data_IF_606044894149
#
_entry.id   IF_606044894149
#
_cell.length_a   1.000
_cell.length_b   1.000
_cell.length_c   1.000
_cell.angle_alpha   90.00
_cell.angle_beta   90.00
_cell.angle_gamma   90.00
#
_symmetry.space_group_name_H-M   'P 1'
#
loop_
_entity.id
_entity.type
_entity.pdbx_description
1 polymer ?
#
# COMPACT_ATOMS: atom_id res chain seq x y z
N UNK A 1 -7.47 -16.05 -23.76
CA UNK A 1 -7.26 -15.76 -23.17
C UNK A 1 -5.93 -15.30 -22.07
N UNK A 2 -5.07 -14.76 -23.55
CA UNK A 2 -4.13 -13.74 -23.25
C UNK A 2 -4.85 -11.91 -22.46
N UNK A 3 -5.69 -12.09 -23.06
CA UNK A 3 -6.72 -10.65 -22.70
C UNK A 3 -7.66 -10.53 -21.56
N UNK A 4 -7.74 -12.09 -21.38
CA UNK A 4 -8.36 -11.50 -20.03
C UNK A 4 -7.51 -12.05 -18.83
N UNK A 5 -6.62 -12.09 -19.23
CA UNK A 5 -5.09 -12.18 -18.20
C UNK A 5 -4.63 -10.83 -17.81
N UNK A 6 -4.96 -9.85 -19.21
CA UNK A 6 -4.46 -8.68 -19.12
C UNK A 6 -5.20 -7.40 -18.22
N UNK A 7 -6.44 -8.08 -18.28
CA UNK A 7 -7.65 -7.33 -18.27
C UNK A 7 -8.07 -7.09 -16.34
N UNK A 8 -7.41 -9.14 -15.90
CA UNK A 8 -7.47 -9.25 -14.50
C UNK A 8 -6.81 -8.41 -13.75
N UNK A 9 -5.46 -8.33 -14.32
CA UNK A 9 -4.08 -8.16 -14.06
C UNK A 9 -4.33 -6.17 -13.91
N UNK A 10 -4.71 -5.27 -14.81
CA UNK A 10 -5.00 -4.19 -14.70
C UNK A 10 -6.01 -4.31 -13.82
N UNK A 11 -7.05 -5.00 -13.25
CA UNK A 11 -8.61 -4.73 -12.35
C UNK A 11 -7.75 -5.04 -11.21
N UNK A 12 -6.49 -6.15 -10.71
CA UNK A 12 -6.14 -6.43 -9.56
C UNK A 12 -5.00 -5.19 -9.71
N UNK A 13 -4.38 -4.81 -10.44
CA UNK A 13 -3.65 -3.53 -10.22
C UNK A 13 -4.19 -2.00 -9.47
N UNK A 14 -5.57 -1.60 -9.88
CA UNK A 14 -6.54 -0.91 -9.64
C UNK A 14 -7.21 -1.32 -8.30
N UNK A 15 -7.17 -2.32 -8.23
CA UNK A 15 -8.03 -2.77 -6.71
C UNK A 15 -6.70 -2.81 -5.41
N UNK A 16 -5.50 -3.04 -5.74
CA UNK A 16 -3.94 -2.88 -4.89
C UNK A 16 -4.05 -1.14 -4.63
N UNK A 17 -4.31 -0.28 -5.71
CA UNK A 17 -3.78 0.67 -5.57
C UNK A 17 -4.66 1.60 -4.87
N UNK A 18 -5.92 1.13 -5.38
CA UNK A 18 -7.02 2.08 -4.56
C UNK A 18 -7.45 1.17 -2.91
N UNK A 19 -7.99 0.21 -3.03
CA UNK A 19 -8.31 -0.30 -1.77
C UNK A 19 -7.06 -1.07 -0.91
N UNK A 20 -5.66 -1.30 -1.46
CA UNK A 20 -4.72 -1.55 -0.51
C UNK A 20 -4.06 0.17 0.00
N UNK A 21 -4.53 1.51 -0.43
CA UNK A 21 -3.87 2.34 -0.21
C UNK A 21 -4.96 2.80 1.01
N UNK A 22 -6.38 2.62 0.68
CA UNK A 22 -7.34 2.85 1.41
C UNK A 22 -7.03 2.50 3.17
N UNK A 23 -6.71 1.00 2.62
CA UNK A 23 -6.99 0.00 4.04
C UNK A 23 -5.53 0.67 5.05
N UNK A 24 -4.54 0.93 4.05
CA UNK A 24 -3.30 1.56 4.77
C UNK A 24 -3.90 3.06 5.58
N UNK A 25 -4.25 3.91 4.60
CA UNK A 25 -4.94 4.83 5.21
C UNK A 25 -5.94 4.99 6.67
N UNK A 26 -7.05 3.63 6.57
CA UNK A 26 -7.90 3.68 7.52
C UNK A 26 -6.83 3.36 9.00
N UNK A 27 -5.90 2.25 8.75
CA UNK A 27 -5.31 1.54 9.50
C UNK A 27 -4.24 2.76 10.56
N UNK A 28 -3.74 3.44 9.29
CA UNK A 28 -2.97 4.22 10.07
C UNK A 28 -3.71 5.60 10.84
N UNK A 29 -4.77 5.84 10.49
CA UNK A 29 -5.69 6.83 10.62
C UNK A 29 -6.30 6.09 12.41
N UNK A 30 -6.68 4.72 12.39
CA UNK A 30 -7.01 4.01 13.59
C UNK A 30 -5.94 3.97 15.16
N UNK A 31 -4.68 3.66 14.19
CA UNK A 31 -3.07 4.12 15.11
C UNK A 31 -3.28 5.26 15.85
N UNK A 32 -3.61 6.34 14.93
CA UNK A 32 -3.26 7.82 15.06
C UNK A 32 -4.27 8.48 16.57
N UNK A 33 -5.13 7.61 16.04
CA UNK A 33 -6.59 8.76 16.86
C UNK A 33 -6.75 7.24 17.98
N UNK A 34 -6.14 6.33 17.93
CA UNK A 34 -6.57 5.41 19.08
C UNK A 34 -4.86 5.57 20.15
N UNK A 35 -3.97 6.17 19.66
CA UNK A 35 -2.99 6.40 20.69
C UNK A 35 -3.17 7.30 21.14
N UNK A 36 -2.35 7.49 22.51
CA UNK A 36 -1.54 8.21 23.40
C UNK A 36 -0.51 9.67 22.33
N UNK A 37 -1.04 9.74 21.21
CA UNK A 37 0.08 10.71 20.49
C UNK A 37 -0.65 11.99 20.61
N UNK A 38 0.18 13.12 20.59
CA UNK A 38 -0.20 15.00 20.27
C UNK A 38 -0.90 14.65 18.95
N UNK A 39 -1.98 16.39 18.70
CA UNK A 39 -2.37 16.19 17.87
C UNK A 39 -1.23 16.45 16.80
N UNK A 40 -0.16 17.19 16.58
CA UNK A 40 0.79 16.82 15.50
C UNK A 40 1.76 15.97 14.98
N UNK A 41 1.94 14.74 16.19
CA UNK A 41 2.16 13.88 15.95
C UNK A 41 1.11 12.58 15.35
N UNK A 42 -0.09 13.06 15.57
CA UNK A 42 -1.40 12.39 14.87
C UNK A 42 -0.91 12.65 13.32
N UNK A 43 -1.21 14.02 12.72
CA UNK A 43 -0.83 14.65 11.60
C UNK A 43 0.31 13.99 11.08
N UNK A 44 1.25 14.39 11.94
CA UNK A 44 2.45 13.56 10.96
C UNK A 44 2.30 11.84 10.76
N UNK A 45 1.58 11.39 11.43
CA UNK A 45 1.61 9.79 11.32
C UNK A 45 0.63 9.71 10.12
N UNK A 46 -0.30 10.34 10.05
CA UNK A 46 -1.38 10.07 8.98
C UNK A 46 -0.80 10.86 7.70
N UNK A 47 -0.34 12.08 7.35
CA UNK A 47 0.12 13.02 6.66
C UNK A 47 1.60 12.64 5.93
N UNK A 48 2.41 12.37 6.71
CA UNK A 48 3.50 11.57 6.25
C UNK A 48 3.79 10.41 5.04
N UNK A 49 4.09 11.01 4.04
CA UNK A 49 4.33 10.07 2.52
C UNK A 49 4.45 8.96 3.46
N UNK A 50 4.53 7.59 2.18
CA UNK A 50 5.02 6.64 2.24
C UNK A 50 5.43 6.09 3.62
N UNK A 51 4.35 6.31 4.59
CA UNK A 51 3.53 5.38 5.80
C UNK A 51 5.15 5.70 7.14
N UNK A 52 5.80 6.74 6.45
CA UNK A 52 6.89 7.41 7.29
C UNK A 52 6.43 7.45 8.72
N UNK A 53 5.95 8.48 8.93
CA UNK A 53 5.30 9.04 10.41
C UNK A 53 4.53 8.02 10.59
N UNK A 54 3.77 6.78 10.50
CA UNK A 54 3.32 5.80 11.22
C UNK A 54 5.20 4.70 11.47
N UNK A 55 6.02 4.42 10.83
CA UNK A 55 6.76 3.77 11.15
C UNK A 55 7.99 4.95 12.41
N UNK A 56 8.09 5.80 12.43
CA UNK A 56 8.64 6.76 13.20
C UNK A 56 8.29 6.49 14.53
N UNK A 57 6.94 6.20 14.64
CA UNK A 57 5.73 6.53 16.03
C UNK A 57 5.62 5.01 16.38
N UNK A 58 5.90 3.98 15.05
CA UNK A 58 5.49 2.16 15.70
C UNK A 58 6.56 2.02 15.93
N UNK A 59 7.48 2.32 16.88
CA UNK A 59 8.73 1.43 17.36
C UNK A 59 8.32 0.51 18.24
N UNK A 60 7.46 0.50 19.04
CA UNK A 60 6.81 -0.27 19.82
C UNK A 60 7.03 -1.95 18.78
N UNK A 61 7.09 -3.10 19.07
CA UNK A 61 6.71 -4.20 18.23
C UNK A 61 5.27 -5.06 18.66
N UNK A 62 4.47 -3.80 18.46
CA UNK A 62 2.65 -3.78 18.47
C UNK A 62 3.08 -5.19 17.97
N UNK A 63 1.49 -6.21 18.06
CA UNK A 63 1.04 -6.74 16.99
C UNK A 63 0.47 -5.95 15.55
N UNK A 64 -0.02 -4.87 16.27
CA UNK A 64 -0.44 -3.80 14.99
C UNK A 64 0.01 -3.49 14.17
N UNK A 65 1.91 -3.09 14.81
CA UNK A 65 2.79 -2.34 13.90
C UNK A 65 3.20 -3.90 12.56
N UNK A 66 3.10 -5.03 13.41
CA UNK A 66 3.50 -6.23 12.53
C UNK A 66 2.90 -6.37 11.43
N UNK A 67 1.53 -6.40 12.18
CA UNK A 67 0.51 -6.51 10.71
C UNK A 67 0.65 -5.58 9.57
N UNK A 68 0.46 -4.09 9.93
CA UNK A 68 0.64 -3.06 9.09
C UNK A 68 1.83 -3.26 8.19
N UNK A 69 3.24 -3.64 8.87
CA UNK A 69 4.16 -3.63 7.99
C UNK A 69 4.26 -5.07 7.14
N UNK A 70 3.66 -6.34 7.03
CA UNK A 70 3.04 -6.78 6.56
C UNK A 70 2.35 -6.73 5.47
N UNK A 71 1.26 -5.97 5.75
CA UNK A 71 0.21 -5.10 4.70
C UNK A 71 0.51 -4.58 3.82
N UNK A 72 1.71 -3.62 4.34
CA UNK A 72 2.53 -2.55 3.26
C UNK A 72 3.37 -3.64 2.73
N UNK A 73 4.40 -4.07 2.89
CA UNK A 73 4.80 -4.91 1.97
C UNK A 73 4.08 -5.75 1.11
N UNK A 74 2.74 -6.45 0.82
CA UNK A 74 2.21 -7.29 0.54
C UNK A 74 1.70 -6.21 -0.74
N UNK A 75 1.12 -5.38 -0.27
CA UNK A 75 0.32 -4.19 -0.86
C UNK A 75 1.83 -3.79 -2.00
N UNK A 76 2.74 -3.41 -1.78
CA UNK A 76 3.75 -3.00 -2.72
C UNK A 76 3.96 -4.11 -3.47
N UNK A 77 4.25 -4.97 -3.27
CA UNK A 77 5.16 -6.34 -3.99
C UNK A 77 4.13 -7.01 -5.07
N UNK A 78 2.41 -7.18 -4.41
CA UNK A 78 1.78 -7.14 -5.70
C UNK A 78 1.14 -5.76 -6.64
N UNK A 79 1.44 -4.71 -5.92
CA UNK A 79 1.01 -3.68 -7.03
C UNK A 79 2.28 -3.13 -8.06
N UNK A 80 3.68 -3.22 -7.54
CA UNK A 80 5.11 -3.75 -8.09
C UNK A 80 4.74 -4.52 -9.01
N UNK A 81 4.84 -5.76 -8.97
CA UNK A 81 4.27 -6.93 -10.07
C UNK A 81 3.65 -6.32 -11.11
N UNK A 82 2.29 -6.27 -10.54
CA UNK A 82 1.03 -5.62 -11.83
C UNK A 82 1.48 -4.57 -12.11
N UNK A 83 2.54 -3.51 -11.77
CA UNK A 83 3.02 -2.60 -12.47
C UNK A 83 3.68 -2.42 -13.97
N UNK A 84 4.88 -3.37 -13.28
CA UNK A 84 5.87 -4.42 -14.27
C UNK A 84 5.28 -4.72 -15.55
N UNK A 85 4.18 -5.77 -15.08
CA UNK A 85 3.67 -6.56 -15.79
C UNK A 85 2.58 -5.39 -17.10
N UNK A 86 1.99 -4.17 -16.64
CA UNK A 86 1.45 -3.48 -17.31
C UNK A 86 2.39 -2.76 -17.98
N UNK A 87 3.24 -2.28 -17.41
CA UNK A 87 4.20 -1.70 -18.67
C UNK A 87 4.60 -2.61 -19.42
N UNK A 88 4.82 -3.67 -19.36
CA UNK A 88 5.47 -4.77 -20.34
C UNK A 88 4.99 -5.01 -21.52
N UNK A 89 3.26 -5.03 -21.49
CA UNK A 89 2.24 -4.99 -22.26
C UNK A 89 2.20 -3.89 -23.02
N UNK A 90 2.01 -2.52 -22.67
CA UNK A 90 2.10 -1.07 -23.00
C UNK A 90 3.19 -0.44 -23.49
N UNK A 91 4.28 -1.00 -23.31
CA UNK A 91 5.42 -0.81 -24.17
C UNK A 91 5.64 -1.85 -25.43
N UNK A 92 4.49 -2.41 -25.73
CA UNK A 92 4.19 -3.12 -27.10
C UNK A 92 5.76 -4.36 -27.18
N UNK A 93 6.68 -4.27 -25.77
CA UNK A 93 7.64 -5.24 -26.09
C UNK A 93 6.90 -6.93 -26.01
N UNK A 94 5.94 -7.12 -26.28
CA UNK A 94 5.16 -8.45 -26.39
C UNK A 94 5.49 -8.40 -28.32
N UNK A 95 5.59 -7.33 -28.86
CA UNK A 95 5.84 -7.14 -30.77
C UNK A 95 7.33 -8.16 -31.57
N UNK A 96 7.48 -8.35 -30.75
CA UNK A 96 8.97 -9.18 -30.95
C UNK A 96 8.98 -10.90 -30.83
#
# INVERSE_FOLDING_TARGET
MFDIMIYTLINAFWFTLILGTLTLFILRTVFAFKGPFSLKDQLLIMFTPLSLGFYKHSQNKTVFGKIYRILVIIFFVTGFIAFIYIAYTELELMLL
#
